data_IF_566548643901
#
_entry.id   IF_566548643901
#
_cell.length_a   1.000
_cell.length_b   1.000
_cell.length_c   1.000
_cell.angle_alpha   90.00
_cell.angle_beta   90.00
_cell.angle_gamma   90.00
#
_symmetry.space_group_name_H-M   'P 1'
#
loop_
_entity.id
_entity.type
_entity.pdbx_description
1 polymer ?
#
# COMPACT_ATOMS: atom_id res chain seq x y z
N UNK A 1 -13.47 -35.95 28.68
CA UNK A 1 -13.30 -35.91 27.09
C UNK A 1 -14.98 -35.42 26.47
N UNK A 2 -14.49 -34.25 25.96
CA UNK A 2 -15.41 -33.72 25.73
C UNK A 2 -16.32 -33.98 24.02
N UNK A 3 -17.61 -34.95 24.43
CA UNK A 3 -18.47 -35.96 23.20
C UNK A 3 -19.69 -34.49 22.76
N UNK A 4 -18.85 -34.02 20.90
CA UNK A 4 -19.52 -33.38 20.17
C UNK A 4 -20.75 -33.90 19.92
N UNK A 5 -22.31 -33.69 19.88
CA UNK A 5 -23.10 -34.73 19.70
C UNK A 5 -23.90 -33.36 18.10
N UNK A 6 -24.39 -34.03 17.15
CA UNK A 6 -24.80 -33.59 15.69
C UNK A 6 -25.69 -32.42 16.09
N UNK A 7 -26.43 -31.93 17.25
CA UNK A 7 -27.03 -30.73 17.48
C UNK A 7 -26.11 -30.21 17.98
N UNK A 8 -24.89 -29.86 18.70
CA UNK A 8 -23.66 -29.00 18.70
C UNK A 8 -23.61 -28.17 17.54
N UNK A 9 -23.59 -28.86 16.46
CA UNK A 9 -22.58 -28.11 15.17
C UNK A 9 -23.67 -27.02 14.89
N UNK A 10 -24.59 -27.05 14.78
CA UNK A 10 -25.05 -25.92 14.45
C UNK A 10 -24.82 -24.48 15.17
N UNK A 11 -25.43 -24.94 16.75
CA UNK A 11 -24.74 -23.60 17.92
C UNK A 11 -23.38 -23.30 17.54
N UNK A 12 -22.39 -24.46 17.46
CA UNK A 12 -20.77 -23.62 17.14
C UNK A 12 -20.84 -22.92 15.99
N UNK A 13 -21.30 -23.38 15.10
CA UNK A 13 -20.84 -22.59 13.58
C UNK A 13 -21.85 -21.37 13.60
N UNK A 14 -22.77 -21.26 14.36
CA UNK A 14 -23.59 -19.95 14.54
C UNK A 14 -22.58 -19.43 15.49
N UNK A 15 -21.89 -19.29 17.07
CA UNK A 15 -20.96 -18.94 17.62
C UNK A 15 -20.18 -18.37 17.10
N UNK A 16 -19.00 -19.44 16.15
CA UNK A 16 -18.01 -18.74 15.01
C UNK A 16 -18.30 -18.11 14.25
N UNK A 17 -19.52 -17.55 13.27
CA UNK A 17 -19.68 -16.64 12.78
C UNK A 17 -19.76 -15.50 13.19
N UNK A 18 -20.45 -15.33 14.38
CA UNK A 18 -20.91 -14.53 15.17
C UNK A 18 -19.29 -13.85 15.77
N UNK A 19 -18.87 -14.34 16.32
CA UNK A 19 -17.39 -14.04 16.71
C UNK A 19 -16.56 -13.58 15.27
N UNK A 20 -16.44 -13.91 14.46
CA UNK A 20 -15.61 -14.05 13.02
C UNK A 20 -16.22 -12.21 12.42
N UNK A 21 -17.70 -12.10 12.66
CA UNK A 21 -18.20 -11.00 12.48
C UNK A 21 -17.78 -10.14 13.31
N UNK A 22 -18.07 -9.98 14.82
CA UNK A 22 -17.42 -8.95 16.21
C UNK A 22 -16.27 -8.67 15.66
N UNK A 23 -14.89 -10.02 14.95
CA UNK A 23 -14.05 -9.76 14.92
C UNK A 23 -13.72 -9.50 13.44
N UNK A 24 -14.16 -9.05 13.00
CA UNK A 24 -13.98 -8.10 11.39
C UNK A 24 -14.51 -6.87 11.51
N UNK A 25 -15.27 -6.74 12.20
CA UNK A 25 -16.22 -5.38 13.25
C UNK A 25 -15.13 -4.50 13.70
N UNK A 26 -14.24 -5.57 14.59
CA UNK A 26 -13.58 -4.77 15.59
C UNK A 26 -12.21 -4.17 14.20
N UNK A 27 -11.84 -4.74 13.26
CA UNK A 27 -10.94 -4.17 12.08
C UNK A 27 -11.84 -2.99 11.71
N UNK A 28 -12.93 -2.12 11.64
CA UNK A 28 -13.38 -1.20 10.94
C UNK A 28 -13.51 -0.30 12.41
N UNK A 29 -13.23 -0.37 13.55
CA UNK A 29 -13.10 0.44 14.77
C UNK A 29 -11.49 0.95 14.58
N UNK A 30 -11.17 -0.02 14.79
CA UNK A 30 -9.50 0.12 14.45
C UNK A 30 -8.79 -0.32 13.39
N UNK A 31 -7.66 0.46 13.10
CA UNK A 31 -7.83 0.50 10.61
C UNK A 31 -6.67 -0.51 10.82
N UNK A 32 -7.36 -1.83 10.44
CA UNK A 32 -7.25 -3.01 8.95
C UNK A 32 -5.66 -3.79 10.18
N UNK A 33 -5.38 -3.33 11.51
CA UNK A 33 -3.99 -4.06 11.33
C UNK A 33 -3.86 -4.50 12.75
N UNK A 34 -5.08 -4.40 13.92
CA UNK A 34 -4.87 -4.83 15.13
C UNK A 34 -6.09 -6.00 15.42
N UNK A 35 -5.97 -6.76 14.80
CA UNK A 35 -7.03 -8.18 15.10
C UNK A 35 -6.59 -9.35 15.72
N UNK A 36 -5.48 -9.26 15.67
CA UNK A 36 -4.48 -10.45 16.47
C UNK A 36 -2.61 -9.50 16.42
N UNK A 37 -2.75 -10.47 17.61
CA UNK A 37 -1.05 -10.92 18.45
C UNK A 37 0.19 -10.43 16.96
N UNK A 38 -0.29 -10.65 15.92
CA UNK A 38 0.65 -9.65 15.12
C UNK A 38 1.39 -8.64 14.84
N UNK A 39 1.11 -7.36 15.40
CA UNK A 39 1.58 -6.57 14.94
C UNK A 39 2.17 -5.91 16.41
N UNK A 40 3.23 -6.93 17.14
CA UNK A 40 4.31 -6.40 17.75
C UNK A 40 5.28 -5.85 16.68
N UNK A 41 5.42 -6.07 15.54
CA UNK A 41 6.30 -6.03 14.44
C UNK A 41 6.27 -4.78 13.82
N UNK A 42 5.54 -4.12 13.79
CA UNK A 42 5.30 -2.77 12.50
C UNK A 42 5.41 -1.23 13.34
N UNK A 43 4.13 -1.33 14.15
CA UNK A 43 3.88 -0.10 15.12
C UNK A 43 4.22 0.47 16.72
N UNK A 44 5.09 -0.59 17.36
CA UNK A 44 5.85 -0.17 18.71
C UNK A 44 4.77 0.47 19.70
N UNK A 45 3.61 0.65 19.68
CA UNK A 45 2.63 1.84 20.42
C UNK A 45 1.68 0.51 20.99
N UNK A 46 2.61 0.65 22.86
CA UNK A 46 1.89 -0.29 23.80
C UNK A 46 0.30 0.26 23.90
N UNK A 47 -0.10 1.21 23.74
CA UNK A 47 -1.09 1.93 24.39
C UNK A 47 -2.36 1.47 23.39
N UNK A 48 -2.02 1.52 22.12
CA UNK A 48 -2.77 0.62 21.35
C UNK A 48 -3.21 -0.88 21.31
N UNK A 49 -2.23 -1.19 21.50
CA UNK A 49 -1.79 -2.62 22.36
C UNK A 49 -3.18 -2.79 23.11
N UNK A 50 -2.67 -2.24 24.15
CA UNK A 50 -4.08 -2.09 25.25
C UNK A 50 -5.66 -1.96 24.95
N UNK A 51 -5.89 -1.02 24.42
CA UNK A 51 -6.70 -0.91 23.37
C UNK A 51 -7.37 -1.48 22.90
N UNK A 52 -6.56 -2.13 21.68
CA UNK A 52 -7.21 -3.33 20.65
C UNK A 52 -7.94 -4.48 21.71
N UNK A 53 -6.92 -5.12 22.69
CA UNK A 53 -7.07 -5.60 24.14
C UNK A 53 -8.57 -5.75 24.38
N UNK A 54 -8.38 -4.86 25.03
CA UNK A 54 -10.09 -3.93 25.64
C UNK A 54 -10.99 -4.31 24.82
N UNK A 55 -11.16 -3.88 23.66
CA UNK A 55 -12.30 -3.81 22.81
C UNK A 55 -12.46 -5.37 22.64
N UNK A 56 -11.77 -6.35 22.60
CA UNK A 56 -11.68 -8.06 22.30
C UNK A 56 -12.26 -8.43 23.97
N UNK A 57 -11.73 -8.01 24.53
CA UNK A 57 -12.82 -8.76 25.98
C UNK A 57 -14.49 -8.10 26.28
N UNK A 58 -14.23 -6.98 25.77
CA UNK A 58 -15.48 -6.20 25.88
C UNK A 58 -16.45 -6.97 24.62
N UNK A 59 -16.12 -7.40 23.66
CA UNK A 59 -16.58 -7.76 22.21
C UNK A 59 -17.04 -9.58 22.62
N UNK A 60 -15.97 -10.32 23.06
CA UNK A 60 -16.07 -11.41 23.14
C UNK A 60 -16.97 -11.33 25.12
N UNK A 61 -17.36 -10.84 25.52
CA UNK A 61 -17.80 -10.53 27.19
C UNK A 61 -19.32 -10.64 26.69
N UNK A 62 -20.10 -9.08 25.56
CA UNK A 62 -20.89 -8.94 25.15
C UNK A 62 -21.75 -10.26 24.31
N UNK A 63 -20.52 -10.41 23.60
CA UNK A 63 -21.28 -11.57 22.39
C UNK A 63 -21.78 -13.17 22.96
N UNK A 64 -20.56 -13.58 24.25
CA UNK A 64 -21.26 -14.61 24.79
C UNK A 64 -22.06 -14.48 26.29
N UNK A 65 -22.68 -13.26 26.11
CA UNK A 65 -23.94 -12.86 27.92
C UNK A 65 -24.62 -13.23 26.19
N UNK A 66 -24.84 -12.41 25.38
CA UNK A 66 -26.20 -12.39 24.19
C UNK A 66 -26.16 -14.51 23.62
N UNK A 67 -25.24 -15.22 23.42
CA UNK A 67 -25.26 -16.15 23.05
C UNK A 67 -26.07 -17.25 24.25
N UNK A 68 -25.34 -16.86 25.13
CA UNK A 68 -25.84 -17.88 26.24
C UNK A 68 -27.19 -17.43 26.99
N UNK A 69 -27.11 -15.97 27.13
CA UNK A 69 -29.01 -15.47 27.92
C UNK A 69 -30.09 -15.69 27.05
N UNK A 70 -29.60 -15.49 25.35
CA UNK A 70 -30.60 -14.79 24.62
C UNK A 70 -31.05 -16.62 23.52
N UNK A 71 -29.77 -16.88 23.47
CA UNK A 71 -29.99 -18.40 22.37
C UNK A 71 -29.79 -19.75 22.99
N UNK A 72 -29.34 -19.45 24.48
CA UNK A 72 -29.78 -20.32 25.37
C UNK A 72 -28.38 -21.61 24.86
N UNK A 73 -27.45 -21.08 24.25
CA UNK A 73 -25.83 -21.94 24.24
C UNK A 73 -24.89 -22.07 25.40
N UNK A 74 -24.67 -23.70 25.05
CA UNK A 74 -23.67 -23.68 26.54
C UNK A 74 -22.56 -23.27 26.40
N UNK A 75 -21.74 -23.42 27.32
CA UNK A 75 -20.53 -22.89 27.93
C UNK A 75 -19.54 -23.71 26.11
N UNK A 76 -19.89 -25.13 26.41
CA UNK A 76 -18.89 -26.10 25.12
C UNK A 76 -19.15 -25.25 24.38
N UNK A 77 -20.49 -25.01 23.69
CA UNK A 77 -20.80 -24.66 22.26
C UNK A 77 -20.16 -23.13 21.83
N UNK A 78 -20.10 -22.45 22.81
CA UNK A 78 -19.63 -20.74 23.09
C UNK A 78 -18.16 -21.20 22.92
N UNK A 79 -17.55 -21.56 23.52
CA UNK A 79 -16.19 -22.14 23.19
C UNK A 79 -15.37 -22.25 22.29
N UNK A 80 -15.97 -23.53 21.63
CA UNK A 80 -15.15 -24.27 20.67
C UNK A 80 -15.42 -22.91 19.28
N UNK A 81 -16.88 -22.45 19.42
CA UNK A 81 -16.76 -21.08 18.49
C UNK A 81 -15.75 -20.25 18.59
N UNK A 82 -15.60 -19.78 19.40
CA UNK A 82 -14.84 -19.18 19.94
C UNK A 82 -13.22 -19.21 19.54
N UNK A 83 -13.21 -20.63 19.91
CA UNK A 83 -11.46 -21.11 19.53
C UNK A 83 -11.54 -21.29 17.58
N UNK A 84 -13.12 -21.87 16.97
CA UNK A 84 -12.81 -21.71 15.89
C UNK A 84 -12.33 -20.66 15.45
N UNK A 85 -13.14 -19.38 15.73
CA UNK A 85 -13.42 -18.06 15.05
C UNK A 85 -11.85 -17.23 15.08
N UNK A 86 -10.94 -17.62 16.69
CA UNK A 86 -9.97 -16.99 16.62
C UNK A 86 -8.99 -18.10 16.00
N UNK A 87 -9.00 -19.00 15.66
CA UNK A 87 -8.25 -20.12 15.11
C UNK A 87 -7.67 -19.61 13.47
N UNK A 88 -9.58 -19.42 12.88
CA UNK A 88 -9.37 -19.06 11.87
C UNK A 88 -8.81 -17.32 11.05
N UNK A 89 -8.86 -16.46 12.20
CA UNK A 89 -8.13 -15.30 12.18
C UNK A 89 -6.89 -15.06 12.85
N UNK A 90 -6.21 -15.99 12.55
CA UNK A 90 -5.13 -16.16 12.84
C UNK A 90 -3.93 -17.11 11.59
N UNK A 91 -4.89 -17.97 11.21
CA UNK A 91 -4.45 -18.89 10.22
C UNK A 91 -3.54 -18.29 9.20
N UNK A 92 -4.16 -16.97 8.44
CA UNK A 92 -3.37 -16.38 7.11
C UNK A 92 -2.27 -16.07 8.06
N UNK A 93 -1.65 -15.85 9.20
CA UNK A 93 -0.63 -14.99 9.54
C UNK A 93 0.30 -16.46 9.89
N UNK A 94 -0.14 -17.42 10.49
CA UNK A 94 0.51 -19.12 10.22
C UNK A 94 1.05 -19.01 8.97
N UNK A 95 0.95 -19.02 8.08
CA UNK A 95 0.71 -19.35 6.44
C UNK A 95 1.97 -18.66 6.24
N UNK A 96 1.62 -17.15 6.30
CA UNK A 96 2.25 -16.08 5.51
C UNK A 96 3.88 -15.95 6.57
N UNK A 97 3.79 -16.05 7.79
CA UNK A 97 5.00 -16.41 8.44
C UNK A 97 6.04 -17.62 8.34
N UNK A 98 5.18 -18.36 7.25
CA UNK A 98 5.62 -20.26 7.79
C UNK A 98 5.94 -20.61 8.75
N UNK A 99 5.33 -20.33 9.98
CA UNK A 99 5.88 -20.99 11.32
C UNK A 99 5.24 -22.20 11.43
N UNK A 100 4.82 -23.56 10.36
CA UNK A 100 4.79 -24.51 10.68
C UNK A 100 6.31 -25.42 10.27
N UNK A 101 7.45 -24.72 9.83
CA UNK A 101 8.66 -25.61 9.41
C UNK A 101 8.90 -26.18 11.05
N UNK A 102 9.63 -27.41 11.01
CA UNK A 102 10.12 -27.60 11.86
C UNK A 102 11.53 -26.88 12.39
N UNK A 103 12.31 -26.55 11.57
CA UNK A 103 13.31 -25.71 12.32
C UNK A 103 12.62 -23.96 12.55
N UNK A 104 12.55 -24.12 13.77
CA UNK A 104 11.92 -22.57 14.22
C UNK A 104 13.21 -21.38 14.61
N UNK A 105 13.44 -20.27 14.51
CA UNK A 105 14.08 -19.24 15.05
C UNK A 105 13.48 -18.83 16.44
N UNK A 106 14.10 -18.60 17.46
CA UNK A 106 13.87 -17.63 18.57
C UNK A 106 12.20 -17.36 18.61
N UNK A 107 12.42 -16.18 17.37
CA UNK A 107 10.93 -15.10 16.97
C UNK A 107 10.59 -15.94 16.53
N UNK A 108 10.07 -16.88 15.75
CA UNK A 108 9.37 -17.41 15.17
C UNK A 108 8.45 -18.83 16.22
N UNK A 109 9.18 -18.98 17.45
CA UNK A 109 8.70 -19.64 18.65
C UNK A 109 7.91 -18.78 19.71
N UNK A 110 8.24 -16.92 19.51
CA UNK A 110 7.88 -16.38 20.40
C UNK A 110 6.26 -15.62 20.03
N UNK A 111 6.53 -15.75 18.64
CA UNK A 111 4.57 -15.48 17.50
C UNK A 111 4.00 -16.74 17.54
N UNK A 112 4.38 -17.93 17.39
CA UNK A 112 3.54 -19.43 17.66
C UNK A 112 3.54 -19.10 18.86
N UNK A 113 4.03 -18.95 19.83
CA UNK A 113 3.62 -19.00 21.77
C UNK A 113 2.78 -18.02 21.89
N UNK A 114 2.88 -16.55 21.28
CA UNK A 114 2.06 -15.92 21.54
C UNK A 114 0.62 -16.24 21.02
N UNK A 115 0.36 -16.56 19.78
CA UNK A 115 -1.00 -17.04 19.08
C UNK A 115 -1.65 -17.68 19.66
N UNK A 116 -0.95 -19.39 20.46
CA UNK A 116 -1.75 -19.82 21.40
C UNK A 116 -2.16 -19.24 22.83
N UNK A 117 -1.27 -18.57 23.21
CA UNK A 117 -2.10 -17.61 24.09
C UNK A 117 -3.10 -16.38 23.84
N UNK A 118 -3.28 -15.92 22.62
CA UNK A 118 -4.14 -15.72 22.14
C UNK A 118 -5.54 -16.16 21.76
N UNK A 119 -5.42 -17.19 21.85
CA UNK A 119 -6.54 -18.43 21.39
C UNK A 119 -6.74 -18.92 22.92
N UNK A 120 -5.92 -19.76 23.59
CA UNK A 120 -5.97 -19.36 24.82
C UNK A 120 -6.84 -18.28 25.97
N UNK A 121 -6.37 -17.26 25.73
CA UNK A 121 -7.21 -15.87 26.67
C UNK A 121 -8.51 -15.56 26.33
N UNK A 122 -8.73 -15.93 24.90
CA UNK A 122 -10.21 -15.47 24.21
C UNK A 122 -11.05 -16.69 24.38
N UNK A 123 -10.80 -18.05 25.03
CA UNK A 123 -11.31 -19.17 25.14
C UNK A 123 -11.77 -18.70 26.96
N UNK A 124 -10.34 -18.67 27.48
CA UNK A 124 -10.56 -17.79 29.04
C UNK A 124 -11.58 -17.01 29.44
N UNK A 125 -11.70 -15.92 28.58
CA UNK A 125 -12.79 -15.02 28.48
C UNK A 125 -14.33 -15.34 28.71
N UNK A 126 -14.26 -16.52 27.81
CA UNK A 126 -15.65 -16.80 27.68
C UNK A 126 -16.20 -17.43 29.01
N UNK A 127 -15.24 -18.37 29.66
CA UNK A 127 -15.53 -19.33 30.89
C UNK A 127 -15.63 -18.21 31.97
N UNK A 128 -14.64 -17.29 32.09
CA UNK A 128 -15.19 -16.39 33.28
C UNK A 128 -16.17 -15.51 33.26
N UNK A 129 -16.76 -15.12 31.45
CA UNK A 129 -18.42 -15.22 31.38
C UNK A 129 -19.28 -15.51 32.25
N UNK A 130 -18.92 -16.85 31.47
CA UNK A 130 -20.08 -17.82 31.72
C UNK A 130 -20.16 -18.01 33.33
N UNK A 131 -19.12 -18.48 33.63
CA UNK A 131 -19.23 -18.86 35.47
C UNK A 131 -18.99 -18.07 36.45
N UNK A 132 -18.58 -17.17 36.08
CA UNK A 132 -18.88 -15.63 36.83
C UNK A 132 -19.65 -14.49 36.71
N UNK A 133 -19.63 -13.98 35.38
CA UNK A 133 -20.29 -12.55 35.36
C UNK A 133 -21.38 -13.09 35.28
N UNK A 134 -21.91 -13.66 34.54
CA UNK A 134 -23.41 -14.35 34.17
C UNK A 134 -24.63 -14.46 35.63
N UNK A 135 -24.19 -15.42 36.85
CA UNK A 135 -24.56 -16.05 38.15
C UNK A 135 -24.38 -14.25 38.53
N UNK A 136 -23.26 -13.51 38.71
CA UNK A 136 -22.90 -12.05 39.02
C UNK A 136 -24.48 -10.84 38.80
N UNK A 137 -24.26 -11.12 37.09
CA UNK A 137 -25.36 -10.07 37.11
C UNK A 137 -26.98 -10.59 37.54
N UNK A 138 -27.23 -11.82 37.60
CA UNK A 138 -28.41 -12.50 37.77
C UNK A 138 -29.10 -12.96 39.75
N UNK A 139 -27.89 -12.43 40.18
CA UNK A 139 -27.81 -12.17 41.53
C UNK A 139 -27.91 -13.04 42.18
N UNK A 140 -26.79 -14.46 41.84
CA UNK A 140 -26.88 -15.22 42.50
C UNK A 140 -25.81 -15.63 43.05
N UNK A 141 -26.95 -16.37 44.26
CA UNK A 141 -25.90 -16.67 45.82
C UNK A 141 -24.93 -17.65 45.83
N UNK A 142 -24.95 -18.20 44.82
CA UNK A 142 -23.83 -19.43 45.06
C UNK A 142 -22.45 -18.86 44.32
N UNK A 143 -21.87 -18.10 43.88
CA UNK A 143 -20.73 -17.52 43.20
C UNK A 143 -19.96 -16.54 44.24
N UNK A 144 -19.70 -16.49 45.00
CA UNK A 144 -19.31 -15.84 46.31
C UNK A 144 -17.71 -16.89 46.72
N UNK A 145 -16.78 -16.75 45.97
CA UNK A 145 -15.65 -16.95 45.96
C UNK A 145 -15.32 -16.46 47.66
N UNK A 146 -15.75 -15.53 48.14
CA UNK A 146 -15.50 -15.04 49.43
C UNK A 146 -16.79 -14.20 49.80
N UNK A 147 -17.27 -14.18 50.74
CA UNK A 147 -18.51 -13.91 51.50
C UNK A 147 -18.85 -12.86 51.41
N UNK A 148 -18.00 -11.64 50.47
CA UNK A 148 -18.15 -10.14 49.88
C UNK A 148 -18.31 -10.13 48.38
N UNK A 149 -19.33 -9.61 48.44
CA UNK A 149 -20.08 -9.50 46.80
C UNK A 149 -19.18 -8.26 46.17
N UNK A 150 -18.07 -7.59 46.95
CA UNK A 150 -17.30 -6.53 46.11
C UNK A 150 -15.76 -7.42 45.61
N UNK A 151 -15.61 -8.17 46.87
CA UNK A 151 -14.28 -9.02 46.33
C UNK A 151 -14.12 -9.91 45.24
N UNK A 152 -15.65 -10.39 45.37
CA UNK A 152 -15.68 -11.41 43.96
C UNK A 152 -15.85 -10.44 42.47
N UNK A 153 -16.40 -9.47 42.56
CA UNK A 153 -16.36 -8.38 41.97
C UNK A 153 -14.87 -7.76 41.13
N UNK A 154 -14.09 -7.31 42.56
CA UNK A 154 -12.80 -7.09 42.34
C UNK A 154 -12.15 -7.89 41.22
N UNK A 155 -12.12 -9.47 41.79
CA UNK A 155 -11.34 -10.58 41.67
C UNK A 155 -11.49 -11.40 40.20
N UNK A 156 -12.89 -11.07 39.74
CA UNK A 156 -13.09 -11.01 38.59
C UNK A 156 -12.91 -10.15 36.90
N UNK A 157 -12.48 -9.00 37.79
CA UNK A 157 -11.89 -8.29 36.79
C UNK A 157 -11.18 -7.84 36.88
N UNK A 158 -9.89 -8.39 37.54
CA UNK A 158 -8.38 -8.62 38.12
C UNK A 158 -8.05 -10.09 37.32
N UNK A 159 -8.92 -10.68 37.43
CA UNK A 159 -9.10 -12.14 36.27
C UNK A 159 -9.13 -11.67 34.44
N UNK A 160 -9.70 -10.57 34.50
CA UNK A 160 -10.16 -10.07 32.94
C UNK A 160 -8.92 -9.25 32.86
N UNK A 161 -8.22 -8.27 33.82
CA UNK A 161 -7.31 -7.41 33.30
C UNK A 161 -5.83 -8.30 32.77
N UNK A 162 -5.76 -9.83 33.47
CA UNK A 162 -4.72 -11.00 32.75
C UNK A 162 -4.28 -10.71 31.81
N UNK A 163 -4.83 -11.18 30.66
CA UNK A 163 -4.78 -11.14 29.49
C UNK A 163 -3.94 -9.85 28.80
N UNK A 164 -4.40 -8.73 29.35
CA UNK A 164 -4.10 -7.08 29.17
C UNK A 164 -2.25 -7.48 29.32
N UNK A 165 -1.73 -8.03 30.57
CA UNK A 165 -0.71 -7.84 30.96
C UNK A 165 -0.09 -8.71 30.62
N UNK A 166 -0.44 -10.10 30.29
CA UNK A 166 0.32 -11.00 29.40
C UNK A 166 0.75 -10.63 28.04
N UNK A 167 -0.27 -10.47 27.22
CA UNK A 167 0.06 -9.64 25.62
C UNK A 167 0.98 -8.17 25.94
N UNK A 168 1.01 -7.71 26.56
CA UNK A 168 1.65 -6.23 27.22
C UNK A 168 3.20 -6.67 27.87
N UNK A 169 3.84 -8.26 28.11
CA UNK A 169 4.80 -8.33 28.36
C UNK A 169 5.72 -9.04 26.83
N UNK A 170 4.75 -10.00 27.06
CA UNK A 170 5.00 -10.59 25.25
C UNK A 170 5.45 -9.36 24.64
N UNK A 171 4.47 -8.15 24.10
CA UNK A 171 5.20 -7.36 23.40
C UNK A 171 6.61 -6.76 23.67
N UNK A 172 7.39 -6.89 24.83
CA UNK A 172 8.21 -6.03 24.84
C UNK A 172 9.39 -7.01 24.82
N UNK A 173 8.98 -8.38 24.45
CA UNK A 173 9.78 -9.49 24.07
C UNK A 173 9.88 -9.65 23.08
N UNK A 174 9.18 -9.12 22.40
CA UNK A 174 8.88 -9.53 20.29
C UNK A 174 9.57 -8.80 19.81
N UNK A 175 10.44 -7.51 20.50
CA UNK A 175 11.48 -6.61 19.87
C UNK A 175 12.42 -7.45 18.67
N UNK A 176 11.97 -7.31 17.56
CA UNK A 176 12.78 -7.64 16.49
C UNK A 176 12.41 -6.79 15.39
N UNK A 177 13.65 -6.07 14.79
CA UNK A 177 13.86 -5.50 13.80
C UNK A 177 14.21 -6.83 12.83
N UNK A 178 12.89 -6.69 11.74
CA UNK A 178 12.99 -7.82 11.10
C UNK A 178 13.03 -6.79 9.58
N UNK A 179 14.50 -7.18 8.61
CA UNK A 179 14.93 -6.58 7.75
C UNK A 179 14.09 -6.79 6.46
N UNK A 180 13.25 -5.97 6.29
CA UNK A 180 12.51 -6.31 5.22
C UNK A 180 13.20 -6.37 3.88
N UNK A 181 13.67 -7.38 3.52
CA UNK A 181 13.89 -7.26 1.80
C UNK A 181 12.82 -8.01 0.76
N UNK A 182 13.06 -7.16 -0.51
CA UNK A 182 12.31 -7.32 -1.71
C UNK A 182 11.68 -8.90 -2.00
N UNK A 183 12.64 -10.25 -1.97
CA UNK A 183 12.37 -11.54 -1.63
C UNK A 183 12.05 -12.02 -0.69
N UNK A 184 11.29 -10.99 0.48
CA UNK A 184 10.33 -11.43 1.51
C UNK A 184 8.80 -11.30 0.65
N UNK A 185 8.41 -10.51 -0.19
CA UNK A 185 7.26 -10.38 -1.06
C UNK A 185 6.92 -10.61 -2.00
N UNK A 186 7.54 -11.60 -2.52
CA UNK A 186 7.75 -12.08 -3.71
C UNK A 186 6.16 -13.12 -3.97
N UNK A 187 5.35 -13.30 -2.65
CA UNK A 187 4.13 -14.03 -2.83
C UNK A 187 2.92 -12.66 -3.02
N UNK A 188 3.23 -11.65 -2.55
CA UNK A 188 2.42 -10.51 -2.67
C UNK A 188 2.32 -9.87 -3.68
N UNK A 189 3.57 -9.87 -4.57
CA UNK A 189 4.12 -9.57 -6.02
C UNK A 189 3.14 -10.25 -6.89
N UNK A 190 3.29 -10.96 -6.83
CA UNK A 190 2.50 -12.69 -7.12
C UNK A 190 0.90 -12.20 -7.83
N UNK A 191 0.42 -12.17 -6.50
CA UNK A 191 -1.27 -11.77 -6.14
C UNK A 191 -1.55 -10.49 -6.93
N UNK A 192 -0.71 -9.24 -6.45
CA UNK A 192 -0.94 -8.22 -6.79
C UNK A 192 -1.07 -8.73 -8.67
N UNK A 193 0.04 -8.69 -9.47
CA UNK A 193 0.32 -9.65 -10.77
C UNK A 193 -1.21 -10.03 -11.10
N UNK A 194 -1.49 -10.68 -10.58
CA UNK A 194 -2.77 -11.94 -10.74
C UNK A 194 -4.05 -10.84 -10.42
N UNK A 195 -4.34 -9.74 -9.82
CA UNK A 195 -5.26 -9.08 -9.63
C UNK A 195 -5.49 -7.99 -10.59
N UNK A 196 -4.28 -7.67 -11.05
CA UNK A 196 -3.89 -6.40 -11.91
C UNK A 196 -4.54 -7.08 -13.58
N UNK A 197 -4.13 -8.22 -13.39
CA UNK A 197 -4.25 -9.06 -14.89
C UNK A 197 -6.20 -9.08 -14.70
N UNK A 198 -6.84 -9.20 -13.86
CA UNK A 198 -8.49 -8.77 -13.95
C UNK A 198 -8.31 -7.40 -13.96
N UNK A 199 -9.51 -7.52 -15.32
CA UNK A 199 -9.34 -6.10 -16.07
C UNK A 199 -10.37 -5.00 -14.61
N UNK A 200 -10.05 -3.71 -14.47
CA UNK A 200 -10.26 -3.35 -13.50
C UNK A 200 -11.49 -1.68 -14.03
N UNK A 201 -12.36 -2.17 -13.90
CA UNK A 201 -13.42 -1.18 -14.65
C UNK A 201 -13.58 0.44 -14.60
N UNK A 202 -12.54 0.56 -13.33
CA UNK A 202 -11.96 2.57 -13.36
C UNK A 202 -11.24 2.26 -14.36
N UNK A 203 -10.31 2.08 -14.28
CA UNK A 203 -8.95 1.69 -15.46
C UNK A 203 -9.28 1.32 -16.78
N UNK A 204 -10.08 0.16 -17.19
CA UNK A 204 -11.08 1.02 -18.62
C UNK A 204 -11.70 1.84 -19.11
N UNK A 205 -12.53 2.49 -17.96
CA UNK A 205 -13.07 3.42 -17.86
C UNK A 205 -12.93 4.98 -18.37
N UNK A 206 -11.51 4.56 -17.90
CA UNK A 206 -10.58 5.87 -18.71
C UNK A 206 -9.43 5.53 -19.06
N UNK A 207 -9.58 4.21 -20.21
CA UNK A 207 -8.32 3.88 -20.70
C UNK A 207 -7.85 5.13 -21.80
N UNK A 208 -8.72 5.73 -22.38
CA UNK A 208 -8.58 6.68 -23.49
C UNK A 208 -7.69 8.15 -22.70
N UNK A 209 -8.31 8.28 -21.70
CA UNK A 209 -7.44 9.59 -21.13
C UNK A 209 -6.00 9.15 -20.55
N UNK A 210 -5.94 8.00 -20.04
CA UNK A 210 -4.48 7.91 -19.45
C UNK A 210 -3.80 7.59 -20.99
N UNK A 211 -4.14 7.15 -22.24
CA UNK A 211 -3.46 6.87 -23.22
C UNK A 211 -2.98 8.55 -23.38
N UNK A 212 -4.09 9.05 -23.97
CA UNK A 212 -4.08 10.80 -23.93
C UNK A 212 -2.87 11.61 -23.15
N UNK A 213 -2.59 11.62 -21.76
CA UNK A 213 -2.28 11.96 -20.68
C UNK A 213 -1.00 11.72 -20.80
N UNK A 214 -0.98 10.05 -20.61
CA UNK A 214 0.81 9.31 -21.10
C UNK A 214 1.30 10.04 -22.60
N UNK A 215 1.11 10.36 -23.90
CA UNK A 215 1.01 11.06 -24.78
C UNK A 215 1.32 12.69 -24.42
N UNK A 216 0.68 13.41 -23.92
CA UNK A 216 0.93 14.47 -23.73
C UNK A 216 1.91 14.72 -23.11
N UNK A 217 2.43 13.72 -22.06
CA UNK A 217 3.48 14.28 -20.89
C UNK A 217 4.89 13.56 -21.10
N UNK A 218 4.83 12.60 -22.45
CA UNK A 218 5.70 11.76 -22.72
C UNK A 218 5.93 10.56 -21.73
N UNK A 219 5.01 10.03 -21.06
CA UNK A 219 5.23 8.88 -20.10
C UNK A 219 4.59 7.98 -21.04
N UNK A 220 5.04 6.08 -20.40
CA UNK A 220 4.57 4.91 -20.92
C UNK A 220 3.53 4.85 -19.93
N UNK A 221 2.64 4.71 -21.09
CA UNK A 221 1.15 4.40 -20.65
C UNK A 221 1.14 3.12 -19.56
N UNK A 222 1.72 2.00 -19.80
CA UNK A 222 1.76 0.91 -19.02
C UNK A 222 2.28 1.21 -17.37
N UNK A 223 3.01 2.30 -17.32
CA UNK A 223 3.78 2.71 -16.03
C UNK A 223 2.63 3.68 -15.22
N UNK A 224 2.18 4.65 -16.54
CA UNK A 224 1.14 5.19 -15.51
C UNK A 224 -0.46 4.52 -15.35
N UNK A 225 -0.65 3.21 -15.82
CA UNK A 225 -2.03 2.54 -15.32
C UNK A 225 -1.52 1.70 -14.34
N UNK A 226 -0.23 1.31 -14.41
CA UNK A 226 0.47 0.56 -13.04
C UNK A 226 0.56 1.54 -11.57
N UNK A 227 0.63 2.60 -11.71
CA UNK A 227 0.69 3.78 -10.45
C UNK A 227 -0.79 3.58 -10.43
N UNK A 228 -1.78 3.94 -11.07
CA UNK A 228 -3.40 3.84 -11.14
C UNK A 228 -3.89 2.87 -10.08
N UNK A 229 -3.16 1.16 -11.21
CA UNK A 229 -3.91 0.04 -10.23
C UNK A 229 -3.42 -0.01 -8.77
N UNK A 230 -2.23 0.39 -8.77
CA UNK A 230 -1.47 0.57 -7.26
C UNK A 230 -2.57 1.05 -6.29
N UNK A 231 -3.05 2.60 -6.98
CA UNK A 231 -3.12 3.60 -5.93
C UNK A 231 -5.04 2.71 -5.85
N UNK A 232 -5.44 2.42 -6.58
CA UNK A 232 -6.43 1.48 -6.57
C UNK A 232 -6.99 0.79 -5.53
N UNK A 233 -6.21 -0.44 -5.65
CA UNK A 233 -5.37 -1.38 -4.66
C UNK A 233 -5.45 -1.01 -3.38
N UNK A 234 -4.87 -0.06 -3.27
CA UNK A 234 -4.48 0.79 -1.60
C UNK A 234 -5.44 1.71 -1.29
N UNK A 235 -6.02 2.02 -1.96
CA UNK A 235 -7.36 3.20 -0.77
C UNK A 235 -8.39 2.39 -0.73
N UNK A 236 -8.69 0.97 -0.98
CA UNK A 236 -9.97 -0.23 -0.27
C UNK A 236 -11.19 0.54 -1.29
N UNK A 237 -11.93 0.28 0.27
CA UNK A 237 -13.69 0.56 0.12
C UNK A 237 -14.44 1.71 -0.84
N UNK A 238 -15.36 1.17 -1.33
CA UNK A 238 -15.60 2.28 -1.90
C UNK A 238 -16.61 3.38 -1.32
N UNK A 239 -16.46 3.21 0.23
CA UNK A 239 -17.11 4.40 0.97
C UNK A 239 -16.21 5.27 1.01
N UNK A 240 -14.59 4.79 0.56
CA UNK A 240 -13.59 5.99 1.05
C UNK A 240 -13.58 7.50 -0.27
N UNK A 241 -13.83 6.88 -1.20
CA UNK A 241 -14.41 7.47 -2.21
C UNK A 241 -15.44 8.41 -2.36
N UNK A 242 -16.55 8.34 -1.79
CA UNK A 242 -17.53 8.80 -1.59
C UNK A 242 -17.46 9.78 -0.09
N UNK A 243 -16.87 9.32 0.64
CA UNK A 243 -16.22 10.68 1.58
C UNK A 243 -15.33 11.54 1.58
N UNK A 244 -14.09 11.08 0.51
CA UNK A 244 -13.09 11.73 -0.13
C UNK A 244 -13.64 13.10 -0.92
N UNK A 245 -14.88 13.02 -1.75
CA UNK A 245 -16.10 13.36 -2.44
C UNK A 245 -17.14 14.53 -1.61
N UNK A 246 -17.27 14.02 -0.48
CA UNK A 246 -17.96 14.77 0.26
C UNK A 246 -17.24 16.17 1.06
N UNK A 247 -15.77 15.52 1.57
CA UNK A 247 -14.79 16.30 2.64
C UNK A 247 -14.49 17.33 1.43
N UNK A 248 -14.23 17.13 0.31
CA UNK A 248 -13.50 18.14 -0.62
C UNK A 248 -14.71 19.04 -1.18
N UNK A 249 -16.21 18.58 -1.06
CA UNK A 249 -17.20 19.45 -1.86
C UNK A 249 -17.90 20.25 -0.77
N UNK A 250 -18.05 19.62 0.47
CA UNK A 250 -18.83 20.50 1.47
C UNK A 250 -17.79 20.55 2.36
N UNK A 251 -16.51 20.46 3.28
CA UNK A 251 -15.53 20.67 3.75
C UNK A 251 -14.41 21.06 3.23
N UNK A 252 -13.70 22.32 2.19
CA UNK A 252 -12.74 21.97 2.14
C UNK A 252 -11.72 22.68 2.84
N UNK A 253 -11.86 23.71 3.47
CA UNK A 253 -10.86 23.88 4.40
C UNK A 253 -10.32 22.82 5.36
N UNK A 254 -11.01 21.68 5.82
CA UNK A 254 -10.83 20.57 6.69
C UNK A 254 -9.48 20.05 5.67
N UNK A 255 -10.56 19.68 4.16
CA UNK A 255 -9.39 18.71 3.52
C UNK A 255 -8.12 19.86 2.91
N UNK A 256 -7.93 20.68 2.82
CA UNK A 256 -6.80 21.35 2.18
C UNK A 256 -5.90 21.57 3.94
N UNK A 257 -6.51 21.76 5.26
CA UNK A 257 -6.00 21.67 6.39
C UNK A 257 -5.32 20.72 6.73
N UNK A 258 -5.61 19.23 6.54
CA UNK A 258 -5.23 18.02 6.53
C UNK A 258 -4.66 17.31 5.73
N UNK A 259 -4.57 18.41 4.49
CA UNK A 259 -3.30 17.36 3.56
C UNK A 259 -3.89 16.06 2.96
N UNK A 260 -5.36 16.07 2.77
CA UNK A 260 -5.76 14.63 2.40
C UNK A 260 -5.22 13.69 0.89
N UNK A 261 -5.15 12.85 0.42
CA UNK A 261 -5.05 12.18 -0.87
C UNK A 261 -6.50 12.18 -1.00
N UNK A 262 -6.71 12.64 -2.57
CA UNK A 262 -7.78 12.54 -3.12
C UNK A 262 -7.94 11.81 -4.51
N UNK A 263 -8.74 11.34 -5.07
CA UNK A 263 -8.87 10.29 -6.31
C UNK A 263 -8.62 9.24 -6.90
N UNK A 264 -8.88 8.94 -8.19
CA UNK A 264 -8.26 7.38 -8.75
C UNK A 264 -6.50 7.48 -8.24
N UNK A 265 -5.64 8.08 -8.43
CA UNK A 265 -4.46 8.12 -8.49
C UNK A 265 -3.75 9.02 -6.88
N UNK A 266 -4.92 8.73 -5.81
CA UNK A 266 -4.53 8.87 -4.17
C UNK A 266 -3.69 10.33 -4.23
N UNK A 267 -3.98 11.45 -5.01
CA UNK A 267 -2.42 12.60 -4.58
C UNK A 267 -3.13 13.58 -3.51
N UNK A 268 -2.20 13.92 -2.72
CA UNK A 268 -2.22 14.78 -1.81
C UNK A 268 -2.45 16.20 -2.37
N UNK A 269 -3.37 16.65 -1.60
CA UNK A 269 -4.16 17.94 -2.05
C UNK A 269 -2.30 19.36 -2.43
N UNK A 270 -1.49 19.09 -1.40
CA UNK A 270 -0.48 19.99 -1.20
C UNK A 270 0.87 19.78 -2.69
N UNK A 271 0.64 18.40 -3.10
CA UNK A 271 1.42 17.82 -4.19
C UNK A 271 0.47 18.24 -5.50
N UNK A 272 -0.43 18.09 -5.41
CA UNK A 272 -1.15 18.83 -6.30
C UNK A 272 -1.01 20.49 -6.78
N UNK A 273 -1.37 21.12 -5.76
CA UNK A 273 -0.71 22.01 -5.58
C UNK A 273 0.97 22.71 -6.26
N UNK A 274 1.77 22.19 -5.57
CA UNK A 274 3.03 22.33 -6.50
C UNK A 274 3.18 21.88 -7.59
N UNK A 275 2.66 20.73 -8.89
CA UNK A 275 2.50 20.23 -10.08
C UNK A 275 1.64 21.59 -10.82
N UNK A 276 0.55 21.79 -10.09
CA UNK A 276 -0.38 22.94 -10.96
C UNK A 276 -0.21 24.14 -10.49
N UNK A 277 0.46 24.73 -9.97
CA UNK A 277 1.28 26.19 -9.35
C UNK A 277 0.02 26.76 -9.49
N UNK A 278 -1.36 26.37 -8.52
CA UNK A 278 -2.80 26.94 -8.34
C UNK A 278 -2.76 26.86 -6.59
N UNK A 279 -3.11 27.58 -6.41
CA UNK A 279 -3.97 27.69 -4.52
C UNK A 279 -5.05 26.21 -4.60
N UNK A 280 -5.07 25.55 -3.90
CA UNK A 280 -5.88 24.14 -3.79
C UNK A 280 -7.49 24.50 -3.85
N UNK A 281 -7.99 25.59 -3.34
CA UNK A 281 -9.09 26.24 -3.40
C UNK A 281 -9.62 26.48 -4.90
N UNK A 282 -8.95 26.36 -5.76
CA UNK A 282 -9.49 26.65 -7.00
C UNK A 282 -9.38 25.32 -7.67
N UNK A 283 -8.99 23.86 -7.12
CA UNK A 283 -8.83 22.80 -8.30
C UNK A 283 -9.57 22.02 -7.29
N UNK A 284 -9.93 22.11 -6.01
CA UNK A 284 -10.37 21.30 -5.11
C UNK A 284 -11.23 20.12 -5.40
N UNK A 285 -12.40 20.52 -6.04
CA UNK A 285 -13.92 20.24 -6.75
C UNK A 285 -13.60 19.15 -7.71
N UNK A 286 -12.48 19.86 -8.75
CA UNK A 286 -12.03 19.10 -9.74
C UNK A 286 -10.71 17.86 -9.37
N UNK A 287 -10.47 17.84 -8.42
CA UNK A 287 -9.66 16.81 -8.08
C UNK A 287 -9.92 15.53 -8.04
N UNK A 288 -11.49 15.38 -7.53
CA UNK A 288 -12.27 14.17 -7.17
C UNK A 288 -12.89 13.56 -8.70
N UNK A 289 -12.37 14.32 -9.99
CA UNK A 289 -12.66 13.86 -11.42
C UNK A 289 -11.41 13.20 -11.87
N UNK A 290 -12.42 11.72 -12.05
CA UNK A 290 -11.02 10.67 -12.10
C UNK A 290 -9.95 11.80 -13.73
N UNK A 291 -10.68 12.53 -14.75
CA UNK A 291 -9.63 12.36 -15.98
C UNK A 291 -9.02 13.71 -15.25
N UNK A 292 -9.40 14.57 -14.64
CA UNK A 292 -8.50 15.56 -13.75
C UNK A 292 -7.05 15.09 -12.88
N UNK A 293 -7.68 14.20 -12.32
CA UNK A 293 -6.98 13.25 -11.11
C UNK A 293 -5.79 12.49 -12.13
N UNK A 294 -6.11 12.32 -13.06
CA UNK A 294 -5.15 11.21 -14.23
C UNK A 294 -4.24 12.29 -14.40
N UNK A 295 -4.72 13.23 -15.25
CA UNK A 295 -3.28 14.54 -15.83
C UNK A 295 -2.46 15.11 -14.61
N UNK A 296 -2.94 15.09 -12.83
CA UNK A 296 -2.07 15.34 -12.01
C UNK A 296 -0.89 14.36 -12.30
N UNK A 297 -1.08 13.48 -12.23
CA UNK A 297 -0.62 11.52 -11.96
C UNK A 297 0.41 11.78 -13.07
N UNK A 298 -0.03 12.34 -14.37
CA UNK A 298 1.00 12.14 -15.40
C UNK A 298 1.93 12.85 -15.01
N UNK A 299 1.75 14.19 -15.13
CA UNK A 299 2.74 15.26 -14.28
C UNK A 299 3.61 15.05 -13.65
N UNK A 300 2.98 14.42 -12.10
CA UNK A 300 3.78 14.21 -11.48
C UNK A 300 4.67 13.03 -11.42
N UNK A 301 4.69 12.02 -12.03
CA UNK A 301 5.43 11.22 -12.50
C UNK A 301 6.78 11.49 -13.81
N UNK A 302 6.04 12.62 -14.72
CA UNK A 302 6.83 12.97 -15.41
C UNK A 302 7.61 13.86 -14.92
N UNK A 303 7.95 14.67 -13.66
CA UNK A 303 8.34 15.43 -12.76
C UNK A 303 9.25 14.97 -12.30
N UNK A 304 9.24 13.75 -11.57
CA UNK A 304 10.05 12.71 -10.98
C UNK A 304 11.05 12.29 -11.38
N UNK A 305 10.56 11.10 -12.65
CA UNK A 305 11.26 11.07 -13.66
C UNK A 305 12.81 12.24 -14.08
N UNK A 306 11.96 13.19 -14.54
CA UNK A 306 13.21 14.06 -14.67
C UNK A 306 13.95 14.56 -13.70
N UNK A 307 13.95 14.67 -12.17
CA UNK A 307 14.04 14.43 -11.38
C UNK A 307 15.26 13.73 -11.45
N UNK A 308 14.72 12.11 -11.28
CA UNK A 308 15.82 11.46 -11.40
C UNK A 308 16.79 11.30 -12.43
N UNK A 309 16.30 11.34 -13.55
CA UNK A 309 17.36 11.62 -14.60
C UNK A 309 18.39 12.77 -14.47
N UNK A 310 18.17 13.98 -13.49
CA UNK A 310 19.07 15.04 -13.45
C UNK A 310 19.87 14.60 -12.13
N UNK A 311 19.61 13.36 -11.03
CA UNK A 311 20.16 13.34 -10.09
C UNK A 311 21.53 12.05 -10.69
N UNK A 312 20.49 11.12 -11.56
CA UNK A 312 21.54 10.52 -12.26
C UNK A 312 23.00 11.41 -12.81
N UNK A 313 22.95 11.93 -13.87
CA UNK A 313 23.29 13.23 -14.45
C UNK A 313 24.81 13.71 -13.71
N UNK A 314 23.99 14.30 -12.44
CA UNK A 314 25.19 15.09 -11.16
C UNK A 314 26.08 13.89 -10.20
N UNK A 315 25.34 12.81 -10.41
CA UNK A 315 26.17 10.97 -9.85
C UNK A 315 25.88 12.32 -8.37
N UNK A 316 24.47 12.82 -7.80
CA UNK A 316 24.39 13.41 -6.73
C UNK A 316 23.91 12.26 -5.37
N UNK A 317 24.67 12.65 -4.10
CA UNK A 317 24.03 11.52 -2.76
C UNK A 317 22.73 11.49 -2.47
N UNK A 318 22.09 11.19 -3.02
CA UNK A 318 20.80 9.62 -2.78
C UNK A 318 20.75 9.04 -4.23
N UNK A 319 21.07 9.26 -5.50
CA UNK A 319 21.12 8.56 -6.19
C UNK A 319 21.74 7.30 -6.49
N UNK A 320 23.30 7.54 -5.43
CA UNK A 320 23.52 6.10 -4.97
C UNK A 320 22.60 5.07 -3.70
N UNK A 321 21.67 5.52 -3.41
CA UNK A 321 21.08 5.15 -2.57
C UNK A 321 19.81 4.34 -2.80
N UNK A 322 19.49 4.42 -4.20
CA UNK A 322 18.32 4.30 -5.12
C UNK A 322 18.88 2.44 -5.74
N UNK A 323 18.05 2.14 -5.53
CA UNK A 323 18.56 0.52 -6.19
C UNK A 323 17.61 0.98 -7.77
N UNK A 324 17.03 1.67 -8.07
CA UNK A 324 16.50 2.07 -9.82
C UNK A 324 15.61 2.87 -9.79
N UNK A 325 15.20 3.60 -10.95
CA UNK A 325 14.32 4.83 -11.03
C UNK A 325 13.17 4.02 -10.31
N UNK A 326 12.49 2.72 -10.45
CA UNK A 326 11.08 2.07 -10.28
C UNK A 326 11.35 2.61 -8.70
N UNK A 327 12.33 2.17 -7.97
CA UNK A 327 12.74 2.50 -6.59
C UNK A 327 12.53 3.97 -5.99
N UNK A 328 13.05 5.06 -6.45
CA UNK A 328 12.70 6.30 -6.83
C UNK A 328 11.48 6.76 -7.03
N UNK A 329 10.95 6.68 -8.06
CA UNK A 329 9.28 6.95 -8.70
C UNK A 329 8.66 6.81 -7.28
N UNK A 330 8.91 4.94 -6.61
CA UNK A 330 7.93 4.37 -5.53
C UNK A 330 7.97 5.32 -3.83
N UNK A 331 9.37 5.73 -3.67
CA UNK A 331 9.60 6.61 -2.44
C UNK A 331 9.21 8.01 -3.11
N UNK A 332 9.17 8.82 -3.76
CA UNK A 332 9.04 10.03 -4.09
C UNK A 332 7.10 10.13 -4.30
N UNK A 333 7.01 9.08 -4.84
CA UNK A 333 5.29 8.94 -4.82
C UNK A 333 4.99 9.32 -3.66
N UNK A 334 5.28 7.92 -2.75
CA UNK A 334 4.24 7.48 -0.81
C UNK A 334 4.72 8.73 -0.30
N UNK A 335 5.66 9.24 -0.85
CA UNK A 335 6.76 10.16 0.67
C UNK A 335 7.76 9.77 1.63
N UNK A 336 8.09 8.17 1.20
CA UNK A 336 8.86 7.71 2.05
C UNK A 336 10.70 8.22 1.70
N UNK A 337 11.20 8.18 3.15
CA UNK A 337 13.09 7.96 2.54
C UNK A 337 13.31 7.00 2.43
N UNK A 338 14.64 7.03 1.46
CA UNK A 338 15.49 6.46 1.02
C UNK A 338 15.78 4.75 2.14
N UNK A 339 16.30 5.41 3.16
CA UNK A 339 17.19 4.74 4.06
C UNK A 339 15.98 4.41 5.32
N UNK A 340 14.62 4.42 5.23
CA UNK A 340 13.63 4.31 5.91
C UNK A 340 11.74 3.65 4.89
N UNK A 341 12.58 2.81 3.85
CA UNK A 341 11.22 2.38 3.34
C UNK A 341 9.93 1.70 4.02
N UNK A 342 8.95 1.69 4.05
CA UNK A 342 7.83 0.92 4.42
C UNK A 342 7.57 -0.31 3.32
N UNK A 343 7.10 -0.85 3.99
CA UNK A 343 6.76 -2.33 3.47
C UNK A 343 6.26 -1.98 2.00
N UNK A 344 4.75 -1.01 1.98
CA UNK A 344 4.29 -0.44 0.89
C UNK A 344 4.92 0.26 -0.58
N UNK A 345 5.43 0.74 0.35
CA UNK A 345 7.24 1.54 -1.11
C UNK A 345 7.36 0.32 -1.55
N UNK A 346 8.08 -1.05 -0.75
CA UNK A 346 8.93 -2.09 -1.21
C UNK A 346 8.23 -2.75 -2.15
N UNK A 347 6.76 -2.87 -1.67
CA UNK A 347 6.08 -3.65 -2.81
C UNK A 347 5.55 -2.97 -3.90
N UNK A 348 5.35 -1.76 -4.07
CA UNK A 348 5.32 -0.63 -5.51
C UNK A 348 6.11 -0.76 -6.18
N UNK A 349 7.78 -0.39 -5.64
CA UNK A 349 8.69 -0.74 -6.64
C UNK A 349 8.90 -2.04 -7.24
N UNK A 350 8.67 -3.43 -6.44
CA UNK A 350 8.87 -4.37 -7.32
C UNK A 350 7.68 -4.86 -8.15
N UNK A 351 6.24 -3.73 -7.77
CA UNK A 351 4.98 -4.55 -9.19
C UNK A 351 5.91 -3.76 -10.08
N UNK A 352 5.87 -2.33 -9.54
CA UNK A 352 6.83 -1.47 -11.18
C UNK A 352 7.61 -2.22 -11.96
N UNK A 353 8.48 -3.20 -11.05
CA UNK A 353 9.41 -3.65 -12.17
C UNK A 353 9.37 -4.58 -13.11
N UNK A 354 8.42 -5.28 -11.96
CA UNK A 354 7.82 -6.50 -13.31
C UNK A 354 6.51 -6.36 -14.00
N UNK A 355 6.24 -4.99 -14.09
CA UNK A 355 5.29 -5.03 -14.66
C UNK A 355 5.99 -3.99 -16.01
N UNK A 356 6.76 -3.25 -15.93
CA UNK A 356 7.60 -2.50 -16.88
C UNK A 356 8.94 -3.42 -17.91
N UNK A 357 9.20 -4.77 -17.10
CA UNK A 357 10.15 -5.54 -17.55
C UNK A 357 10.85 -5.61 -18.76
N UNK A 358 11.96 -4.39 -18.86
CA UNK A 358 12.48 -3.96 -20.26
C UNK A 358 11.85 -2.49 -21.02
N UNK A 359 10.57 -2.14 -20.66
CA UNK A 359 9.65 -0.96 -21.28
C UNK A 359 10.86 0.42 -21.16
N UNK A 360 10.43 0.96 -21.92
CA UNK A 360 10.91 1.88 -22.12
C UNK A 360 9.98 3.16 -21.27
N UNK A 361 10.72 4.30 -20.29
CA UNK A 361 9.81 5.17 -19.43
C UNK A 361 8.98 6.39 -20.23
N UNK A 362 9.38 6.10 -21.47
CA UNK A 362 8.43 7.22 -21.85
C UNK A 362 7.13 6.70 -23.19
N UNK A 363 6.80 7.50 -23.66
CA UNK A 363 5.55 7.13 -24.38
C UNK A 363 6.16 6.38 -25.70
N UNK A 364 5.90 5.13 -25.75
CA UNK A 364 6.04 4.16 -26.62
C UNK A 364 4.88 4.09 -28.19
N UNK A 365 3.59 4.77 -27.96
CA UNK A 365 2.48 4.78 -28.60
C UNK A 365 1.99 3.64 -29.24
N UNK A 366 0.73 3.39 -29.54
CA UNK A 366 -0.30 2.49 -29.61
C UNK A 366 0.39 1.74 -30.94
N UNK A 367 0.00 0.28 -31.33
CA UNK A 367 1.13 -0.08 -32.38
C UNK A 367 0.74 0.37 -34.31
N UNK A 368 -0.41 1.38 -33.98
CA UNK A 368 -1.14 2.13 -35.31
C UNK A 368 0.53 3.31 -35.45
N UNK A 369 1.07 3.78 -34.82
CA UNK A 369 1.97 5.27 -34.71
C UNK A 369 3.17 4.48 -34.37
N UNK A 370 4.31 4.43 -35.62
CA UNK A 370 5.76 4.41 -35.25
C UNK A 370 6.55 5.60 -34.83
N UNK A 371 6.67 5.74 -33.88
CA UNK A 371 7.20 7.08 -33.14
C UNK A 371 8.96 5.90 -33.13
N UNK A 372 9.92 7.05 -33.14
CA UNK A 372 11.26 6.65 -33.20
C UNK A 372 11.56 7.32 -32.52
N UNK A 373 13.05 6.76 -31.55
CA UNK A 373 14.19 7.69 -30.76
C UNK A 373 15.17 7.87 -31.67
N UNK A 374 15.45 9.09 -31.46
CA UNK A 374 16.96 9.25 -32.70
C UNK A 374 17.61 9.78 -31.21
N UNK A 375 19.39 9.42 -31.56
CA UNK A 375 20.37 9.29 -30.76
C UNK A 375 21.12 10.32 -31.23
N UNK A 376 21.55 11.25 -31.10
CA UNK A 376 22.76 11.74 -31.76
C UNK A 376 23.88 12.06 -31.04
N UNK A 377 25.08 11.42 -30.92
CA UNK A 377 26.46 11.78 -30.06
C UNK A 377 27.49 12.11 -31.17
N UNK A 378 28.45 13.19 -30.12
CA UNK A 378 29.81 13.34 -31.27
C UNK A 378 31.00 12.23 -30.45
N UNK A 379 31.56 12.27 -31.32
CA UNK A 379 32.76 11.28 -31.86
C UNK A 379 33.86 11.52 -32.10
N UNK A 380 33.44 12.95 -33.01
CA UNK A 380 34.65 13.44 -33.87
C UNK A 380 35.31 14.68 -32.91
N UNK A 381 36.75 14.80 -33.75
CA UNK A 381 37.50 15.70 -33.28
C UNK A 381 36.70 17.29 -34.02
N UNK A 382 36.03 17.26 -34.76
CA UNK A 382 35.24 18.13 -35.86
C UNK A 382 34.59 19.27 -34.54
N UNK A 383 34.87 20.42 -34.70
CA UNK A 383 34.30 21.32 -33.73
C UNK A 383 32.89 21.60 -34.11
N UNK A 384 31.93 21.61 -33.23
CA UNK A 384 30.30 22.14 -33.65
C UNK A 384 30.61 23.35 -32.85
N UNK A 385 29.51 24.49 -33.47
CA UNK A 385 29.54 25.76 -33.06
C UNK A 385 28.13 25.43 -31.89
N UNK A 386 28.10 25.94 -30.82
CA UNK A 386 26.89 26.30 -30.45
C UNK A 386 25.30 26.66 -31.48
N UNK A 387 25.71 27.53 -31.87
CA UNK A 387 24.61 28.21 -32.76
C UNK A 387 24.09 27.08 -33.50
N UNK A 388 25.14 26.30 -34.33
CA UNK A 388 24.31 25.12 -35.16
C UNK A 388 23.59 24.32 -34.24
N UNK A 389 23.99 23.72 -33.06
CA UNK A 389 23.12 23.24 -31.96
C UNK A 389 22.16 23.74 -31.68
N UNK A 390 21.88 24.93 -31.90
CA UNK A 390 21.15 25.06 -31.15
C UNK A 390 20.09 25.64 -32.47
N UNK A 391 20.21 25.92 -33.35
CA UNK A 391 19.68 25.89 -34.62
C UNK A 391 18.83 24.41 -35.04
N UNK A 392 19.48 23.00 -35.04
CA UNK A 392 19.19 22.06 -35.02
C UNK A 392 18.02 21.96 -34.05
N UNK A 393 17.79 22.47 -33.04
CA UNK A 393 17.24 21.86 -31.41
C UNK A 393 16.05 22.86 -31.68
N UNK A 394 15.81 24.15 -31.80
CA UNK A 394 14.61 25.23 -32.51
C UNK A 394 13.84 24.27 -33.56
N UNK A 395 14.62 23.74 -34.87
CA UNK A 395 13.70 23.06 -35.90
C UNK A 395 13.60 21.34 -35.39
N UNK A 396 13.92 21.67 -34.46
CA UNK A 396 12.87 19.65 -33.92
C UNK A 396 12.13 19.97 -32.73
N UNK A 397 12.21 20.82 -32.30
CA UNK A 397 11.41 21.01 -30.92
C UNK A 397 9.54 21.03 -31.44
N UNK A 398 9.13 21.89 -32.59
CA UNK A 398 8.51 22.48 -32.95
C UNK A 398 7.54 21.09 -32.96
N UNK A 399 7.49 19.61 -32.74
CA UNK A 399 6.51 18.42 -33.13
C UNK A 399 7.69 17.27 -32.34
N UNK A 400 8.55 17.51 -31.92
CA UNK A 400 9.27 16.12 -31.28
C UNK A 400 9.62 16.43 -30.02
N UNK A 401 9.87 15.45 -29.46
CA UNK A 401 10.10 15.16 -28.00
C UNK A 401 11.59 15.32 -26.88
N UNK A 402 12.09 16.42 -27.33
CA UNK A 402 13.71 16.89 -26.94
C UNK A 402 14.10 15.71 -25.48
N UNK A 403 14.16 14.64 -25.49
CA UNK A 403 14.70 13.67 -23.97
C UNK A 403 15.63 14.39 -23.68
N UNK A 404 16.62 14.75 -24.45
CA UNK A 404 18.22 14.70 -23.72
C UNK A 404 18.97 15.91 -24.74
N UNK A 405 19.44 17.19 -24.26
CA UNK A 405 19.96 17.96 -25.07
C UNK A 405 21.38 18.18 -23.99
N UNK A 406 22.53 17.83 -24.71
CA UNK A 406 23.65 18.33 -24.24
C UNK A 406 24.78 18.99 -25.15
N UNK A 407 24.99 20.34 -23.93
CA UNK A 407 26.77 20.44 -25.22
C UNK A 407 27.14 21.53 -24.26
N UNK A 408 28.86 21.11 -24.36
CA UNK A 408 29.38 21.27 -23.21
C UNK A 408 30.76 21.87 -24.46
N UNK A 409 31.02 22.91 -24.66
CA UNK A 409 32.08 23.67 -25.02
C UNK A 409 33.14 22.84 -25.66
N UNK A 410 32.32 22.55 -27.18
CA UNK A 410 32.55 21.81 -28.21
C UNK A 410 33.57 20.19 -28.33
N UNK A 411 33.42 19.66 -26.83
CA UNK A 411 33.83 18.46 -26.74
C UNK A 411 32.59 17.49 -26.76
N UNK A 412 31.42 17.76 -25.79
CA UNK A 412 30.60 17.11 -25.41
C UNK A 412 29.04 17.48 -26.59
N UNK A 413 28.38 16.79 -27.53
CA UNK A 413 27.21 16.92 -27.81
C UNK A 413 26.68 15.45 -28.02
N UNK A 414 25.71 15.95 -27.36
CA UNK A 414 24.09 14.36 -26.90
C UNK A 414 23.23 15.23 -27.18
N UNK A 415 22.54 14.78 -28.22
CA UNK A 415 21.12 14.94 -28.32
C UNK A 415 20.50 13.44 -28.83
N UNK A 416 19.53 13.55 -27.94
CA UNK A 416 18.15 12.42 -27.54
C UNK A 416 16.76 12.93 -28.07
N UNK A 417 15.88 12.49 -29.00
CA UNK A 417 14.39 13.03 -29.65
C UNK A 417 13.63 12.04 -29.62
N UNK A 418 12.25 12.36 -29.82
CA UNK A 418 11.60 11.14 -30.03
C UNK A 418 10.59 12.17 -30.96
N UNK A 419 10.52 11.61 -31.95
CA UNK A 419 9.72 11.91 -33.20
C UNK A 419 8.75 10.98 -34.03
N UNK A 420 7.83 10.99 -34.43
CA UNK A 420 7.28 10.73 -35.20
C UNK A 420 7.00 10.86 -36.95
N UNK A 421 7.87 11.94 -37.13
CA UNK A 421 8.04 12.32 -38.82
C UNK A 421 9.51 12.26 -39.12
N UNK A 422 9.54 11.25 -40.24
CA UNK A 422 11.19 11.11 -41.18
C UNK A 422 11.51 12.13 -41.26
N UNK A 423 10.77 13.30 -41.56
CA UNK A 423 11.42 14.61 -41.73
C UNK A 423 12.32 15.16 -40.63
N UNK A 424 12.29 14.88 -39.27
CA UNK A 424 13.27 15.10 -38.24
C UNK A 424 14.27 14.17 -38.31
N UNK A 425 13.79 12.55 -38.28
CA UNK A 425 14.52 11.88 -38.72
C UNK A 425 16.12 12.18 -39.85
N UNK A 426 15.47 12.65 -40.65
CA UNK A 426 16.46 13.38 -41.97
C UNK A 426 17.58 14.15 -41.72
N UNK A 427 16.93 15.23 -41.09
CA UNK A 427 17.57 16.58 -40.51
C UNK A 427 18.55 16.53 -39.53
N UNK A 428 18.21 15.14 -38.60
CA UNK A 428 19.04 14.73 -37.22
C UNK A 428 20.24 14.15 -38.44
N UNK A 429 20.00 13.09 -39.16
CA UNK A 429 21.31 12.22 -40.09
C UNK A 429 22.04 13.27 -40.80
N UNK A 430 21.52 14.12 -41.07
CA UNK A 430 22.24 15.09 -41.57
C UNK A 430 23.19 15.63 -40.95
N UNK A 431 22.67 16.47 -40.10
CA UNK A 431 23.54 17.06 -38.93
C UNK A 431 24.73 16.32 -38.34
N UNK A 432 24.18 14.67 -38.23
CA UNK A 432 25.36 13.62 -37.48
C UNK A 432 26.34 13.22 -38.66
N UNK A 433 26.32 13.14 -39.99
CA UNK A 433 26.69 12.98 -41.52
C UNK A 433 27.67 14.24 -41.47
N UNK A 434 27.25 15.48 -41.35
CA UNK A 434 27.96 16.83 -41.41
C UNK A 434 28.61 17.11 -40.24
N UNK A 435 28.93 16.71 -39.42
CA UNK A 435 29.44 17.03 -38.36
C UNK A 435 30.38 15.53 -37.70
N UNK A 436 30.30 14.71 -38.19
CA UNK A 436 31.05 13.08 -37.66
C UNK A 436 30.66 12.11 -36.42
N UNK A 437 29.37 12.95 -35.84
CA UNK A 437 28.38 12.21 -34.90
C UNK A 437 28.17 10.92 -35.37
N UNK A 438 27.95 9.71 -34.58
CA UNK A 438 26.71 8.59 -34.49
C UNK A 438 25.65 9.08 -34.46
N UNK A 439 25.07 8.64 -34.97
CA UNK A 439 23.47 8.47 -35.29
C UNK A 439 22.68 7.16 -35.05
N UNK A 440 21.95 6.93 -34.51
CA UNK A 440 21.12 6.33 -34.00
C UNK A 440 19.94 6.20 -34.42
N UNK A 441 18.83 5.27 -34.80
CA UNK A 441 17.37 5.14 -34.24
C UNK A 441 16.52 3.41 -33.97
N UNK A 442 16.16 3.92 -33.01
CA UNK A 442 15.76 2.73 -32.47
C UNK A 442 13.89 3.09 -33.21
N UNK A 443 13.80 2.03 -33.59
CA UNK A 443 12.30 1.82 -33.76
C UNK A 443 11.59 2.13 -32.24
N UNK A 444 10.20 2.35 -31.92
CA UNK A 444 9.29 2.24 -30.82
C UNK A 444 8.00 1.63 -31.08
#
# INVERSE_FOLDING_TARGET
MVLIYLRDVMPILISCAIFSMLAMAHKIFLPGKYSAFMQYKEEENVRKTIQSTSIRIIYLMVGTLCLNNILGFSEKQIGIGIFIACFLNIWPAIIQNRLLKLRKNRTEWLLLVGYVLFICTSVFIEIVTIRLIIPLLRGDTTVYWFDNQGVTILLSLFLMAFPVTVETILAKFARIVVIQTIDTFLEEVYILEQQFAINNYLIEKNKFVIDKEAKENDINAILLETVLKLEIFYRGRIYNRILEKIICRFFPKIAIKKNISVGIAQIRISTAEDILRKDASSFLGEICNDEFNIKICAKLIKKIINEYETLEEKNEWPYEQYVDIYDYISCQYLGAFVWQKDKTTLVYSAVLRSFMKEEKLYYMGTEQAGRCLVKIWKTGELQIQYNEFQELLEKIEECTIVRKAIYIDNQKVILEFICDNKYYVGLANQFGKEHHCEFYVDDI
#
